data_IF_002239206725
#
_entry.id   IF_002239206725
#
_cell.length_a   1.000
_cell.length_b   1.000
_cell.length_c   1.000
_cell.angle_alpha   90.00
_cell.angle_beta   90.00
_cell.angle_gamma   90.00
#
_symmetry.space_group_name_H-M   'P 1'
#
loop_
_entity.id
_entity.type
_entity.pdbx_description
1 polymer ?
#
# COMPACT_ATOMS: atom_id res chain seq x y z
N UNK A 1 -5.90 11.49 -20.64
CA UNK A 1 -4.53 10.93 -19.88
C UNK A 1 -3.83 12.06 -19.57
N UNK A 2 -3.81 12.41 -18.19
CA UNK A 2 -2.90 13.66 -17.63
C UNK A 2 -1.48 12.63 -16.69
N UNK A 3 -0.20 13.57 -17.16
CA UNK A 3 0.88 12.95 -16.43
C UNK A 3 0.61 13.84 -14.70
N UNK A 4 1.30 12.83 -13.65
CA UNK A 4 1.38 12.67 -12.67
C UNK A 4 2.79 12.48 -11.69
N UNK A 5 3.74 13.63 -11.70
CA UNK A 5 4.88 12.72 -11.01
C UNK A 5 4.34 12.91 -9.21
N UNK A 6 5.35 12.07 -9.19
CA UNK A 6 5.10 11.65 -7.80
C UNK A 6 5.41 12.45 -6.64
N UNK A 7 5.01 13.17 -5.67
CA UNK A 7 5.07 14.13 -4.92
C UNK A 7 4.97 15.72 -5.21
N UNK A 8 4.05 15.53 -6.44
CA UNK A 8 3.95 17.06 -6.47
C UNK A 8 1.92 16.96 -6.44
N UNK A 9 2.01 17.90 -5.12
CA UNK A 9 0.77 18.19 -4.57
C UNK A 9 -0.10 19.19 -5.80
N UNK A 10 0.91 19.83 -5.58
CA UNK A 10 0.07 20.79 -7.00
C UNK A 10 -0.50 20.19 -8.39
N UNK A 11 0.00 19.63 -8.71
CA UNK A 11 -0.14 18.48 -9.98
C UNK A 11 -1.65 17.61 -9.56
N UNK A 12 -1.74 16.81 -8.20
CA UNK A 12 -2.85 16.13 -7.52
C UNK A 12 -3.66 16.70 -7.71
N UNK A 13 -3.52 18.14 -6.57
CA UNK A 13 -4.87 18.84 -6.58
C UNK A 13 -5.58 19.22 -7.59
N UNK A 14 -4.59 19.38 -8.43
CA UNK A 14 -5.44 20.08 -10.21
C UNK A 14 -5.94 18.94 -10.84
N UNK A 15 -5.83 17.86 -10.44
CA UNK A 15 -6.20 16.83 -10.70
C UNK A 15 -7.58 16.51 -10.55
N UNK A 16 -7.79 16.13 -9.00
CA UNK A 16 -8.51 15.74 -7.94
C UNK A 16 -9.77 16.69 -7.95
N UNK A 17 -9.81 18.27 -8.71
CA UNK A 17 -10.87 18.67 -9.01
C UNK A 17 -11.48 18.39 -9.81
N UNK A 18 -10.78 18.01 -10.64
CA UNK A 18 -11.79 17.73 -11.91
C UNK A 18 -12.43 15.91 -12.36
N UNK A 19 -11.60 15.37 -11.24
CA UNK A 19 -11.67 13.39 -11.29
C UNK A 19 -11.38 13.60 -9.91
N UNK A 20 -12.58 12.33 -9.66
CA UNK A 20 -12.26 11.94 -8.25
C UNK A 20 -12.50 9.93 -8.64
N UNK A 21 -11.16 9.66 -8.37
CA UNK A 21 -10.70 8.56 -8.98
C UNK A 21 -11.30 7.29 -7.63
N UNK A 22 -11.84 6.69 -7.84
CA UNK A 22 -12.12 5.37 -6.88
C UNK A 22 -10.85 3.84 -7.02
N UNK A 23 -9.97 4.38 -7.75
CA UNK A 23 -9.11 3.51 -7.79
C UNK A 23 -7.83 3.68 -8.24
N UNK A 24 -6.54 3.51 -7.05
CA UNK A 24 -5.32 4.10 -7.88
C UNK A 24 -4.71 2.55 -7.92
N UNK A 25 -4.24 2.53 -9.67
CA UNK A 25 -3.76 0.84 -9.43
C UNK A 25 -2.30 1.19 -9.59
N UNK A 26 -1.53 0.53 -8.53
CA UNK A 26 -0.30 0.38 -8.51
C UNK A 26 0.60 -0.39 -9.28
N UNK A 27 1.34 -1.00 -10.41
CA UNK A 27 2.03 -2.33 -10.38
C UNK A 27 3.32 -2.30 -10.65
N UNK A 28 4.59 -2.68 -9.77
CA UNK A 28 5.59 -2.66 -9.61
C UNK A 28 6.51 -1.44 -9.33
N UNK A 29 5.71 -0.82 -8.30
CA UNK A 29 6.56 0.52 -7.85
C UNK A 29 7.40 1.02 -7.15
N UNK A 30 7.61 -0.15 -6.41
CA UNK A 30 8.03 -0.10 -4.83
C UNK A 30 9.33 -0.87 -4.93
N UNK A 31 10.18 -0.15 -5.43
CA UNK A 31 11.87 -1.14 -5.58
C UNK A 31 13.17 0.36 -5.66
N UNK A 32 13.13 1.73 -6.19
CA UNK A 32 13.73 2.82 -5.91
C UNK A 32 13.73 3.54 -4.34
N UNK A 33 14.19 3.41 -3.06
CA UNK A 33 14.35 3.95 -2.65
C UNK A 33 14.04 5.52 -2.42
N UNK A 34 14.75 6.06 -3.24
CA UNK A 34 14.31 7.96 -3.44
C UNK A 34 13.19 8.26 -3.82
N UNK A 35 11.72 7.05 -4.40
CA UNK A 35 10.95 7.19 -4.97
C UNK A 35 9.86 6.43 -4.04
N UNK A 36 10.24 6.05 -3.07
CA UNK A 36 8.92 5.69 -2.01
C UNK A 36 8.64 6.71 -1.52
N UNK A 37 8.92 7.36 -0.85
CA UNK A 37 8.51 8.72 -0.28
C UNK A 37 7.28 9.34 -0.67
N UNK A 38 7.86 10.07 -2.20
CA UNK A 38 7.24 10.91 -3.06
C UNK A 38 6.11 10.00 -3.71
N UNK A 39 6.57 8.61 -3.51
CA UNK A 39 5.04 7.63 -3.95
C UNK A 39 4.07 7.54 -2.67
N UNK A 40 4.56 7.26 -1.33
CA UNK A 40 3.83 7.37 -0.19
C UNK A 40 2.95 8.69 -0.56
N UNK A 41 3.49 9.72 -0.49
CA UNK A 41 2.85 11.16 -0.35
C UNK A 41 1.73 11.36 -1.63
N UNK A 42 1.82 10.37 -2.87
CA UNK A 42 1.09 10.74 -3.99
C UNK A 42 -0.05 9.61 -3.05
N UNK A 43 -0.12 8.76 -2.56
CA UNK A 43 -1.16 7.90 -2.36
C UNK A 43 -1.89 8.74 -1.26
N UNK A 44 -1.39 9.37 -0.29
CA UNK A 44 -1.83 10.32 0.42
C UNK A 44 -2.69 11.14 -0.11
N UNK A 45 -1.92 12.24 -0.57
CA UNK A 45 -2.55 13.15 -1.41
C UNK A 45 -3.55 13.16 -2.22
N UNK A 46 -3.95 11.80 -3.04
CA UNK A 46 -5.34 11.65 -3.14
C UNK A 46 -6.17 11.11 -2.55
N UNK A 47 -5.61 9.69 -1.15
CA UNK A 47 -6.88 9.35 -0.39
C UNK A 47 -7.11 10.77 0.57
N UNK A 48 -6.29 11.24 0.99
CA UNK A 48 -7.00 12.38 2.20
C UNK A 48 -8.02 13.54 1.31
N UNK A 49 -8.09 13.42 -0.04
CA UNK A 49 -9.32 14.16 -1.07
C UNK A 49 -10.06 13.17 -1.32
N UNK A 50 -10.14 12.10 -1.82
CA UNK A 50 -10.48 10.62 -1.67
C UNK A 50 -10.62 9.77 -0.90
N UNK A 51 -10.90 9.66 0.23
CA UNK A 51 -10.79 8.57 1.12
C UNK A 51 -11.10 7.06 0.96
N UNK A 52 -12.68 7.16 0.22
CA UNK A 52 -13.44 6.05 0.16
C UNK A 52 -12.04 5.41 -1.70
N UNK A 53 -11.36 5.72 -1.97
CA UNK A 53 -10.45 5.20 -3.40
C UNK A 53 -9.68 4.47 -2.62
N UNK A 54 -9.83 3.21 -3.28
CA UNK A 54 -8.91 1.97 -2.82
C UNK A 54 -7.72 2.14 -3.29
N UNK A 55 -6.07 2.01 -2.88
CA UNK A 55 -5.25 1.24 -3.37
C UNK A 55 -5.08 0.41 -4.01
N UNK A 56 -4.67 -0.09 -5.36
CA UNK A 56 -4.64 -1.44 -5.38
C UNK A 56 -2.99 -1.63 -6.07
N UNK A 57 -2.35 -2.81 -5.32
CA UNK A 57 -0.88 -2.80 -5.15
C UNK A 57 -0.74 -4.13 -5.65
N UNK A 58 0.29 -4.55 -6.69
CA UNK A 58 0.78 -5.55 -7.79
C UNK A 58 1.71 -5.46 -7.47
N UNK A 59 2.30 -6.18 -6.72
CA UNK A 59 4.38 -5.95 -5.88
C UNK A 59 4.40 -7.46 -6.08
N UNK A 60 5.58 -7.41 -6.56
CA UNK A 60 6.95 -8.83 -6.07
C UNK A 60 8.03 -7.86 -5.00
N UNK A 61 8.29 -8.87 -4.42
CA UNK A 61 9.30 -8.88 -3.81
C UNK A 61 11.02 -8.87 -3.84
N UNK A 62 11.59 -7.86 -4.01
CA UNK A 62 12.82 -7.73 -4.90
C UNK A 62 14.12 -7.78 -3.64
N UNK A 63 13.91 -6.79 -2.96
CA UNK A 63 14.63 -6.47 -1.71
C UNK A 63 14.13 -6.35 -0.32
N UNK A 64 13.78 -6.93 0.68
CA UNK A 64 13.21 -6.95 1.74
C UNK A 64 13.63 -5.54 2.94
N UNK A 65 15.00 -5.25 2.73
CA UNK A 65 15.44 -4.82 3.31
C UNK A 65 15.47 -2.95 2.48
N UNK A 66 15.50 -2.83 1.18
CA UNK A 66 15.11 -1.42 0.91
C UNK A 66 13.85 -1.27 0.58
N UNK A 67 12.81 -2.14 0.80
CA UNK A 67 11.17 -2.33 0.22
C UNK A 67 10.61 -1.92 1.97
N UNK A 68 11.22 -2.32 3.01
CA UNK A 68 10.63 -2.11 4.31
C UNK A 68 9.79 -1.11 5.10
N UNK A 69 10.77 0.19 4.75
CA UNK A 69 10.44 1.21 4.94
C UNK A 69 8.98 1.85 4.17
N UNK A 70 9.25 1.60 3.11
CA UNK A 70 7.51 1.97 2.34
C UNK A 70 6.34 1.30 3.32
N UNK A 71 6.67 -0.71 3.33
CA UNK A 71 5.36 -1.01 3.23
C UNK A 71 4.99 -0.78 5.27
N UNK A 72 6.20 -0.72 6.14
CA UNK A 72 6.26 0.25 7.46
C UNK A 72 4.82 1.18 7.57
N UNK A 73 5.75 2.46 6.50
CA UNK A 73 5.14 3.56 6.41
C UNK A 73 3.88 3.63 5.78
N UNK A 74 3.48 2.58 4.77
CA UNK A 74 1.92 2.37 4.19
C UNK A 74 0.84 1.73 5.54
N UNK A 75 1.51 0.73 5.88
CA UNK A 75 0.56 0.10 7.14
C UNK A 75 0.19 1.27 8.19
N UNK A 76 0.87 2.25 8.62
CA UNK A 76 0.95 3.13 9.58
C UNK A 76 -0.52 4.03 8.63
N UNK A 77 -0.61 4.44 7.72
CA UNK A 77 -1.24 5.36 7.11
C UNK A 77 -3.13 4.40 6.13
N UNK A 78 -2.69 3.36 6.23
CA UNK A 78 -3.70 2.30 5.39
C UNK A 78 -3.59 0.84 5.85
N UNK A 79 -5.05 0.42 6.32
CA UNK A 79 -5.34 -0.86 6.58
C UNK A 79 -5.24 -1.95 5.12
N UNK A 80 -4.92 -3.06 5.36
CA UNK A 80 -3.77 -3.23 3.85
C UNK A 80 -4.52 -5.16 3.80
N UNK A 81 -4.66 -5.62 2.81
CA UNK A 81 -5.76 -6.71 2.70
C UNK A 81 -5.16 -7.48 1.55
N UNK A 82 -5.03 -8.40 1.17
CA UNK A 82 -4.54 -9.21 0.57
C UNK A 82 -6.00 -9.77 -0.41
N UNK A 83 -5.34 -9.89 -2.07
CA UNK A 83 -6.24 -10.03 -2.98
C UNK A 83 -6.50 -12.07 -2.84
N UNK A 84 -7.51 -12.41 -3.06
CA UNK A 84 -7.44 -13.80 -3.58
C UNK A 84 -7.04 -13.50 -5.61
N UNK A 85 -6.08 -13.92 -6.08
CA UNK A 85 -6.39 -14.30 -7.18
C UNK A 85 -6.47 -15.66 -7.34
N UNK A 86 -7.81 -15.52 -7.90
CA UNK A 86 -8.50 -17.40 -8.31
C UNK A 86 -7.52 -17.96 -9.53
N UNK A 87 -6.71 -18.95 -8.96
CA UNK A 87 -5.65 -19.64 -9.45
C UNK A 87 -6.37 -20.39 -10.45
N UNK A 88 -7.81 -20.85 -10.60
CA UNK A 88 -8.20 -21.95 -11.31
C UNK A 88 -9.18 -21.24 -13.05
N UNK A 89 -8.72 -22.27 -14.13
CA UNK A 89 -8.99 -21.75 -14.70
C UNK A 89 -10.36 -21.38 -15.23
N UNK A 90 -11.63 -21.89 -14.47
CA UNK A 90 -12.72 -21.87 -14.40
C UNK A 90 -13.47 -21.08 -12.81
N UNK A 91 -12.42 -20.44 -12.51
CA UNK A 91 -13.34 -19.51 -11.43
C UNK A 91 -13.58 -17.89 -11.86
N UNK A 92 -14.78 -17.79 -11.58
CA UNK A 92 -14.85 -16.31 -11.61
C UNK A 92 -13.90 -15.15 -11.10
N UNK A 93 -12.94 -14.37 -11.36
CA UNK A 93 -12.68 -13.20 -10.39
C UNK A 93 -13.73 -12.95 -9.60
N UNK A 94 -13.93 -12.24 -8.34
CA UNK A 94 -14.74 -11.36 -7.93
C UNK A 94 -14.61 -10.69 -8.53
N UNK A 95 -15.99 -9.90 -8.04
CA UNK A 95 -16.28 -8.74 -9.18
C UNK A 95 -14.78 -7.63 -8.68
N UNK A 96 -14.29 -6.69 -8.67
CA UNK A 96 -13.40 -5.43 -7.94
C UNK A 96 -14.34 -5.01 -6.89
N UNK A 97 -14.21 -5.15 -5.78
CA UNK A 97 -15.00 -3.89 -4.79
C UNK A 97 -16.08 -4.81 -4.27
N UNK A 98 -16.52 -6.06 -4.37
CA UNK A 98 -17.25 -6.66 -3.57
C UNK A 98 -16.81 -7.17 -2.29
N UNK A 99 -17.86 -6.69 -1.16
CA UNK A 99 -17.20 -6.44 0.52
C UNK A 99 -16.26 -7.18 0.77
N UNK A 100 -15.49 -7.03 1.85
CA UNK A 100 -14.54 -6.97 2.89
C UNK A 100 -14.24 -9.11 2.84
N UNK A 101 -15.48 -9.46 2.75
CA UNK A 101 -15.52 -10.89 3.43
C UNK A 101 -14.39 -11.60 2.15
N UNK A 102 -14.19 -11.25 0.93
CA UNK A 102 -13.45 -11.86 0.25
C UNK A 102 -11.88 -11.66 0.44
N UNK A 103 -11.30 -11.28 1.74
CA UNK A 103 -10.07 -10.57 1.59
C UNK A 103 -9.20 -11.91 2.61
N UNK A 104 -8.24 -12.84 2.01
CA UNK A 104 -7.83 -13.56 2.49
C UNK A 104 -6.32 -12.80 3.65
N UNK A 105 -6.26 -12.78 4.69
CA UNK A 105 -5.22 -12.89 5.28
C UNK A 105 -3.72 -13.24 4.57
N UNK A 106 -3.78 -13.93 4.49
CA UNK A 106 -2.77 -14.92 3.53
C UNK A 106 -2.69 -15.01 2.08
N UNK A 107 -0.89 -14.86 1.49
CA UNK A 107 -1.35 -14.82 -0.22
C UNK A 107 -1.50 -16.54 -0.03
N UNK A 108 -1.77 -17.23 -1.21
CA UNK A 108 -2.09 -18.38 -1.68
C UNK A 108 -1.04 -19.30 -1.30
N UNK A 109 -1.21 -19.90 -0.32
CA UNK A 109 0.05 -21.39 -0.32
C UNK A 109 -0.44 -22.03 -1.08
N UNK A 110 1.09 -23.10 -1.44
CA UNK A 110 1.05 -24.40 -1.43
C UNK A 110 0.61 -25.03 -0.36
N UNK A 111 0.48 -27.07 -0.33
CA UNK A 111 0.03 -27.85 0.53
C UNK A 111 1.05 -28.09 1.42
N UNK A 112 2.61 -27.18 1.34
CA UNK A 112 3.53 -26.88 2.15
C UNK A 112 3.41 -25.73 3.15
N UNK A 113 2.40 -24.94 2.50
CA UNK A 113 2.60 -23.35 3.27
C UNK A 113 3.24 -22.61 2.63
N UNK A 114 3.86 -22.72 1.18
CA UNK A 114 4.65 -21.55 1.16
C UNK A 114 3.84 -21.05 -0.29
N UNK A 115 4.29 -19.60 -0.05
CA UNK A 115 3.92 -18.68 -0.80
C UNK A 115 3.93 -19.37 -2.33
N UNK A 116 2.85 -19.66 -3.38
CA UNK A 116 2.33 -20.46 -4.77
C UNK A 116 3.63 -19.24 -5.50
N UNK A 117 3.31 -17.66 -5.18
CA UNK A 117 4.26 -17.02 -6.28
C UNK A 117 5.21 -15.87 -5.12
N UNK A 118 6.26 -14.89 -6.11
CA UNK A 118 6.36 -14.01 -4.74
C UNK A 118 5.85 -12.56 -5.50
N UNK A 119 4.28 -13.01 -6.37
CA UNK A 119 3.93 -12.34 -6.60
C UNK A 119 2.27 -11.59 -5.47
N UNK A 120 2.07 -10.58 -5.06
CA UNK A 120 1.31 -10.08 -4.28
C UNK A 120 0.23 -9.41 -4.51
N UNK A 121 -1.00 -9.40 -4.79
CA UNK A 121 -2.05 -7.94 -5.12
C UNK A 121 -3.03 -7.61 -3.76
N UNK A 122 -2.27 -6.51 -3.20
CA UNK A 122 -2.91 -6.16 -2.02
C UNK A 122 -4.17 -4.93 -2.71
N UNK A 123 -4.60 -4.36 -1.61
CA UNK A 123 -6.26 -3.34 -1.74
C UNK A 123 -5.75 -2.86 -0.24
N UNK A 124 -5.29 -1.63 -0.47
CA UNK A 124 -5.05 -1.00 0.38
C UNK A 124 -6.15 0.16 1.05
N UNK A 125 -7.00 0.61 2.14
CA UNK A 125 -7.94 1.83 2.20
C UNK A 125 -7.37 2.11 3.47
N UNK A 126 -7.27 3.47 3.28
CA UNK A 126 -7.32 4.60 4.15
C UNK A 126 -7.98 4.42 5.09
N UNK A 127 -6.86 4.73 6.50
CA UNK A 127 -7.83 4.28 7.93
C UNK A 127 -7.86 5.80 8.16
N UNK A 128 -9.84 5.74 8.51
CA UNK A 128 -10.21 6.98 8.53
C UNK A 128 -9.98 7.97 9.49
N UNK A 129 -9.17 7.22 10.67
CA UNK A 129 -8.56 8.37 12.11
C UNK A 129 -7.43 9.09 12.02
N UNK A 130 -6.59 8.44 10.30
CA UNK A 130 -5.81 8.83 10.17
C UNK A 130 -5.79 10.18 9.29
N UNK A 131 -6.75 10.39 8.86
CA UNK A 131 -7.32 11.53 7.65
C UNK A 131 -7.20 13.20 8.47
N UNK A 132 -6.79 13.04 9.94
CA UNK A 132 -6.79 14.31 10.61
C UNK A 132 -5.22 14.45 11.39
N UNK A 133 -4.46 13.91 11.16
CA UNK A 133 -3.07 13.57 11.40
C UNK A 133 -2.15 14.46 10.04
N UNK A 134 -1.45 15.37 10.52
CA UNK A 134 0.14 15.95 10.00
C UNK A 134 1.05 14.95 9.88
N UNK A 135 1.28 14.96 8.27
CA UNK A 135 2.12 14.34 7.39
C UNK A 135 3.44 14.90 7.81
N UNK A 136 4.54 13.92 7.82
CA UNK A 136 6.11 15.04 8.24
C UNK A 136 6.38 15.28 6.43
N UNK A 137 7.35 16.22 6.67
CA UNK A 137 7.24 16.81 5.29
C UNK A 137 8.81 16.23 4.78
N UNK A 138 10.19 15.77 5.84
CA UNK A 138 10.86 14.79 5.42
C UNK A 138 10.42 13.14 4.95
N UNK A 139 11.43 12.86 3.94
CA UNK A 139 11.02 12.07 3.52
C UNK A 139 11.25 10.31 4.29
N UNK A 140 12.49 10.14 5.05
CA UNK A 140 13.20 9.71 5.91
C UNK A 140 11.83 9.58 7.07
N UNK A 141 11.70 10.60 7.94
CA UNK A 141 10.43 10.73 9.19
C UNK A 141 9.21 10.26 8.63
N UNK A 142 8.99 10.60 7.08
CA UNK A 142 7.98 9.61 6.91
C UNK A 142 8.14 8.49 6.33
N UNK A 143 8.97 7.58 5.96
CA UNK A 143 8.95 6.20 5.93
C UNK A 143 9.80 5.95 7.19
N UNK A 144 10.36 6.65 8.24
CA UNK A 144 10.00 6.08 9.48
C UNK A 144 8.77 5.03 10.42
N UNK A 145 7.71 5.73 9.90
CA UNK A 145 6.42 5.37 10.03
C UNK A 145 6.13 6.15 11.03
N UNK A 146 6.15 7.35 11.05
CA UNK A 146 6.32 8.94 11.66
C UNK A 146 4.90 9.53 11.05
N UNK A 147 4.12 10.22 12.16
CA UNK A 147 2.89 11.10 11.78
C UNK A 147 3.34 12.45 12.89
N UNK A 148 2.80 13.73 12.78
CA UNK A 148 2.59 14.61 13.17
C UNK A 148 1.75 14.90 14.60
N UNK A 149 2.75 15.81 15.46
CA UNK A 149 1.11 15.85 16.67
C UNK A 149 1.74 17.05 17.60
N UNK A 150 1.22 18.45 17.28
CA UNK A 150 1.85 19.63 18.12
C UNK A 150 2.88 19.61 17.45
N UNK A 151 3.78 19.34 16.15
CA UNK A 151 4.80 19.52 15.53
C UNK A 151 6.17 18.47 16.24
N UNK A 152 6.04 16.93 16.99
CA UNK A 152 6.47 16.26 17.19
C UNK A 152 6.45 15.31 16.27
N UNK A 153 7.27 14.40 16.18
CA UNK A 153 7.36 13.06 15.01
C UNK A 153 6.38 12.07 15.97
N UNK A 154 5.91 11.34 15.73
CA UNK A 154 5.30 10.49 17.22
C UNK A 154 5.11 8.95 15.88
N UNK A 155 5.25 7.82 16.73
CA UNK A 155 5.01 6.93 15.67
C UNK A 155 3.57 6.60 15.83
N UNK A 156 3.64 5.90 14.51
CA UNK A 156 2.36 5.29 14.03
C UNK A 156 2.36 3.56 14.48
N UNK A 157 0.85 3.59 14.32
CA UNK A 157 1.06 1.61 13.94
C UNK A 157 0.49 1.02 12.92
N UNK A 158 1.26 0.10 12.50
CA UNK A 158 1.51 -0.21 11.33
C UNK A 158 0.94 -1.34 11.04
N UNK A 159 0.49 -2.15 10.11
CA UNK A 159 -0.18 -3.37 9.91
C UNK A 159 0.16 -4.83 9.93
N UNK A 160 -0.17 -5.77 10.89
CA UNK A 160 0.90 -7.07 11.29
C UNK A 160 0.65 -7.54 9.26
N UNK A 161 -0.02 -7.06 8.41
CA UNK A 161 0.43 -7.64 7.00
C UNK A 161 1.72 -7.44 5.91
N UNK A 162 2.65 -6.52 6.58
CA UNK A 162 3.93 -6.78 6.54
C UNK A 162 5.02 -7.93 6.56
N UNK A 163 4.77 -7.60 8.13
CA UNK A 163 5.47 -8.48 8.97
C UNK A 163 5.21 -9.97 8.56
N UNK A 164 3.79 -10.15 7.97
CA UNK A 164 3.49 -11.52 7.45
C UNK A 164 3.84 -12.18 5.91
N UNK A 165 4.10 -10.85 5.40
CA UNK A 165 4.81 -11.00 4.32
C UNK A 165 6.22 -11.09 4.32
N UNK A 166 6.90 -10.77 5.43
CA UNK A 166 8.11 -10.96 5.30
C UNK A 166 8.41 -12.08 5.97
N UNK A 167 7.73 -12.86 7.22
CA UNK A 167 8.04 -13.92 7.37
C UNK A 167 7.69 -15.68 6.60
N UNK A 168 6.50 -15.01 5.90
CA UNK A 168 6.37 -16.22 4.91
C UNK A 168 7.56 -15.79 3.58
N UNK A 169 8.60 -15.19 2.93
CA UNK A 169 9.56 -15.04 2.55
C UNK A 169 10.39 -15.46 2.73
N UNK A 170 11.03 -15.34 3.93
CA UNK A 170 11.79 -15.66 4.67
C UNK A 170 12.16 -16.82 5.38
N UNK A 171 10.79 -17.60 4.76
CA UNK A 171 10.93 -19.46 5.34
C UNK A 171 11.26 -20.00 3.94
N UNK A 172 12.05 -19.60 2.99
CA UNK A 172 12.29 -20.21 1.77
C UNK A 172 13.96 -20.04 1.50
N UNK A 173 14.84 -19.44 2.88
CA UNK A 173 15.64 -19.58 2.42
C UNK A 173 16.90 -20.38 3.33
N UNK A 174 16.51 -21.73 3.13
CA UNK A 174 17.03 -22.90 4.05
C UNK A 174 17.05 -24.26 3.53
#
# INVERSE_FOLDING_TARGET
>A
VRPLAWGDQDAARRILKEFRPTHLLCSDLVYFPDLLAPLLHTLLDVTDRVPDAQVVIAYKIRSLTKEQPFWTALGVWFDMAWTQCSTGPNQPLAPFGSHASHFVHKPPCDAQGRPLDDFFVLVAHRKSHTLTWTRPSAPATLLSGMHMVDGLAVPGEGTDTFEWMILSSASDGY
#
